data_IF_918549759025
#
_entry.id   IF_918549759025
#
_cell.length_a   1.000
_cell.length_b   1.000
_cell.length_c   1.000
_cell.angle_alpha   90.00
_cell.angle_beta   90.00
_cell.angle_gamma   90.00
#
_symmetry.space_group_name_H-M   'P 1'
#
loop_
_entity.id
_entity.type
_entity.pdbx_description
1 polymer ?
#
# COMPACT_ATOMS: atom_id res chain seq x y z
N UNK A 1 -6.06 3.58 -1.34
CA UNK A 1 -5.21 2.34 -1.06
C UNK A 1 -4.17 2.64 0.18
N UNK A 2 -3.64 3.77 -0.60
CA UNK A 2 -2.18 3.80 0.77
C UNK A 2 -2.86 3.93 2.50
N UNK A 3 -3.98 4.77 2.02
CA UNK A 3 -5.14 4.53 3.78
C UNK A 3 -4.89 3.32 4.00
N UNK A 4 -5.77 2.41 3.50
CA UNK A 4 -5.88 1.02 4.09
C UNK A 4 -3.90 0.34 4.61
N UNK A 5 -3.54 0.68 3.65
CA UNK A 5 -1.80 -0.01 3.77
C UNK A 5 -1.46 1.10 5.37
N UNK A 6 -1.55 2.11 5.37
CA UNK A 6 -1.22 2.62 7.11
C UNK A 6 -2.10 2.32 7.97
N UNK A 7 -3.63 1.88 7.70
CA UNK A 7 -4.31 1.47 8.71
C UNK A 7 -4.19 -0.10 9.23
N UNK A 8 -3.31 -0.84 8.35
CA UNK A 8 -3.04 -2.26 8.85
C UNK A 8 -1.54 -2.26 9.36
N UNK A 9 -0.83 -0.87 8.93
CA UNK A 9 0.92 -0.95 9.22
C UNK A 9 0.82 -0.62 10.55
N UNK A 10 -0.34 0.49 10.84
CA UNK A 10 -0.13 1.28 12.37
C UNK A 10 -1.01 0.28 13.02
N UNK A 11 -1.73 -0.99 12.93
CA UNK A 11 -2.78 -2.20 13.59
C UNK A 11 -1.32 -3.18 14.29
N UNK A 12 -0.61 -3.32 13.25
CA UNK A 12 0.70 -4.60 13.14
C UNK A 12 1.65 -3.77 14.11
N UNK A 13 2.21 -2.29 13.86
CA UNK A 13 2.73 -1.51 14.76
C UNK A 13 2.84 -1.63 15.99
N UNK A 14 1.11 -1.27 16.47
CA UNK A 14 0.55 -0.64 17.72
C UNK A 14 1.48 0.27 18.35
N UNK A 15 1.33 0.46 19.86
CA UNK A 15 2.25 1.19 20.49
C UNK A 15 3.69 0.62 20.08
N UNK A 16 4.18 -0.18 19.29
CA UNK A 16 5.70 -0.06 19.11
C UNK A 16 6.28 -1.61 19.82
N UNK A 17 7.40 -2.06 20.28
CA UNK A 17 7.93 -3.28 20.47
C UNK A 17 8.37 -3.07 22.12
N UNK A 18 7.65 -3.92 23.07
CA UNK A 18 8.03 -3.68 24.36
C UNK A 18 9.25 -3.81 24.81
N UNK A 19 10.54 -3.09 24.81
CA UNK A 19 11.72 -3.45 25.27
C UNK A 19 12.42 -2.64 26.42
N UNK A 20 13.01 -3.55 27.28
CA UNK A 20 13.53 -2.85 28.45
C UNK A 20 15.24 -2.35 28.00
N UNK A 21 14.77 -0.80 28.09
CA UNK A 21 16.24 0.22 27.23
C UNK A 21 15.98 0.64 25.84
N UNK A 22 16.47 1.63 25.38
CA UNK A 22 16.37 1.92 24.58
C UNK A 22 18.30 1.52 23.56
N UNK A 23 17.88 -0.07 22.76
CA UNK A 23 18.95 -0.56 22.91
C UNK A 23 19.09 -0.07 20.82
N UNK A 24 20.40 0.43 20.40
CA UNK A 24 20.80 0.62 19.45
C UNK A 24 21.42 -0.64 18.64
N UNK A 25 20.30 -1.24 17.51
CA UNK A 25 20.53 -2.37 16.40
C UNK A 25 21.47 -2.17 15.41
N UNK A 26 22.14 -1.00 15.40
CA UNK A 26 23.52 -1.28 14.46
C UNK A 26 23.95 0.39 14.56
N UNK A 27 24.64 0.44 13.42
CA UNK A 27 25.68 1.45 13.71
C UNK A 27 25.28 3.01 12.90
N UNK A 28 24.01 2.65 12.59
CA UNK A 28 23.59 3.74 12.00
C UNK A 28 22.54 4.69 13.45
N UNK A 29 22.46 4.17 14.76
CA UNK A 29 21.35 4.46 15.56
C UNK A 29 20.04 4.21 15.20
N UNK A 30 19.86 3.38 14.48
CA UNK A 30 18.40 2.58 14.47
C UNK A 30 18.15 1.72 15.98
N UNK A 31 17.28 1.95 16.41
CA UNK A 31 16.33 0.87 17.25
C UNK A 31 15.75 0.18 16.72
N UNK A 32 15.13 -1.13 17.01
CA UNK A 32 14.60 -1.95 17.06
C UNK A 32 13.47 -1.58 16.68
N UNK A 33 12.88 -0.73 17.22
CA UNK A 33 11.50 0.29 16.86
C UNK A 33 11.43 0.42 15.26
N UNK A 34 12.36 1.43 14.86
CA UNK A 34 12.49 1.89 13.38
C UNK A 34 12.67 0.78 12.71
N UNK A 35 13.37 -0.31 13.10
CA UNK A 35 13.66 -1.43 12.13
C UNK A 35 12.16 -2.35 11.91
N UNK A 36 11.23 -2.31 12.86
CA UNK A 36 10.05 -3.09 12.92
C UNK A 36 9.13 -2.35 12.29
N UNK A 37 9.23 -1.28 12.72
CA UNK A 37 8.36 -0.28 11.89
C UNK A 37 8.39 -0.64 10.45
N UNK A 38 9.23 -0.29 9.57
CA UNK A 38 10.00 -0.53 8.42
C UNK A 38 9.27 -1.96 7.87
N UNK A 39 10.09 -3.04 8.71
CA UNK A 39 9.68 -4.49 8.43
C UNK A 39 7.92 -4.62 8.62
N UNK A 40 7.37 -4.31 8.99
CA UNK A 40 5.83 -4.00 9.15
C UNK A 40 5.24 -3.11 7.53
N UNK A 41 5.93 -1.84 7.66
CA UNK A 41 5.46 -1.58 6.06
C UNK A 41 5.59 -2.34 4.75
N UNK A 42 7.06 -3.07 4.43
CA UNK A 42 7.04 -3.73 3.54
C UNK A 42 6.22 -5.19 3.59
N UNK A 43 6.31 -5.59 4.78
CA UNK A 43 5.46 -6.55 4.58
C UNK A 43 4.14 -6.72 4.47
N UNK A 44 3.45 -5.41 4.98
CA UNK A 44 2.16 -5.07 4.73
C UNK A 44 1.91 -4.64 3.29
N UNK A 45 3.12 -4.10 1.78
CA UNK A 45 2.71 -3.83 0.85
C UNK A 45 3.48 -4.67 0.10
N UNK A 46 4.24 -5.83 0.57
CA UNK A 46 4.53 -6.77 -0.45
C UNK A 46 4.39 -8.23 -0.05
N UNK A 47 3.78 -8.90 0.85
CA UNK A 47 3.58 -10.23 1.80
C UNK A 47 5.17 -10.54 2.44
N UNK A 48 6.16 -9.65 2.47
CA UNK A 48 7.41 -10.49 2.44
C UNK A 48 8.54 -8.84 2.85
N UNK A 49 9.68 -8.95 3.11
CA UNK A 49 10.54 -7.94 4.05
C UNK A 49 11.92 -8.45 3.72
N UNK A 50 12.60 -7.76 4.07
CA UNK A 50 14.20 -8.20 4.04
C UNK A 50 15.07 -7.60 4.82
N UNK A 51 16.32 -7.66 5.42
CA UNK A 51 17.28 -7.68 6.21
C UNK A 51 18.22 -7.65 6.35
N UNK A 52 19.31 -6.72 6.28
CA UNK A 52 20.62 -7.29 6.11
C UNK A 52 20.81 -7.47 7.28
N UNK A 53 21.62 -8.97 7.89
CA UNK A 53 22.11 -9.27 9.07
C UNK A 53 23.26 -9.55 9.13
N UNK A 54 24.33 -9.22 10.11
CA UNK A 54 25.94 -8.58 9.97
C UNK A 54 26.22 -9.28 11.39
N UNK A 55 26.80 -10.70 11.20
CA UNK A 55 27.29 -11.80 11.87
C UNK A 55 28.65 -10.93 12.81
N UNK A 56 29.14 -11.02 14.04
CA UNK A 56 30.04 -10.89 14.40
C UNK A 56 31.44 -11.79 14.18
N UNK A 57 32.69 -11.38 14.20
CA UNK A 57 33.87 -12.00 14.05
C UNK A 57 33.63 -13.46 14.06
N UNK A 58 33.31 -13.61 15.41
CA UNK A 58 33.19 -15.29 15.75
C UNK A 58 32.08 -16.39 15.53
N UNK A 59 30.90 -15.39 14.58
CA UNK A 59 29.75 -15.75 13.91
C UNK A 59 29.23 -16.96 15.06
N UNK A 60 29.10 -16.27 16.19
CA UNK A 60 28.26 -16.74 17.12
C UNK A 60 27.04 -16.05 17.96
N UNK A 61 26.93 -14.85 17.26
CA UNK A 61 25.99 -13.62 16.99
C UNK A 61 25.75 -12.66 16.45
N UNK A 62 24.67 -12.50 15.84
CA UNK A 62 24.48 -11.11 14.80
C UNK A 62 24.43 -10.02 15.59
N UNK A 63 25.51 -9.06 15.05
CA UNK A 63 26.01 -7.88 15.79
C UNK A 63 25.30 -6.78 15.20
N UNK A 64 24.82 -6.54 14.43
CA UNK A 64 24.06 -5.74 13.30
C UNK A 64 22.95 -5.84 12.18
N UNK A 65 22.03 -5.03 12.39
CA UNK A 65 21.09 -5.83 11.72
C UNK A 65 20.23 -4.47 11.03
N UNK A 66 19.88 -4.27 9.67
CA UNK A 66 19.89 -3.08 8.64
C UNK A 66 18.38 -3.59 7.99
N UNK A 67 17.77 -2.99 7.79
CA UNK A 67 17.00 -3.07 7.06
C UNK A 67 16.99 -2.73 5.74
N UNK A 68 16.57 -3.80 4.64
CA UNK A 68 16.43 -3.30 3.21
C UNK A 68 15.22 -2.99 2.69
N UNK A 69 15.33 -1.97 2.05
CA UNK A 69 13.48 -1.83 1.44
C UNK A 69 13.20 -3.17 0.35
N UNK A 70 12.53 -3.36 0.58
CA UNK A 70 12.38 -5.22 -0.30
C UNK A 70 12.21 -4.72 -1.54
N UNK A 71 11.55 -3.08 -2.18
CA UNK A 71 11.53 -3.20 -3.86
C UNK A 71 13.16 -3.21 -4.51
N UNK A 72 14.04 -3.15 -3.61
CA UNK A 72 15.26 -2.54 -3.57
C UNK A 72 16.34 -4.37 -3.89
N UNK A 73 15.04 -5.09 -3.35
CA UNK A 73 16.27 -6.37 -3.51
C UNK A 73 16.03 -6.91 -4.50
N UNK A 74 16.52 -8.04 -5.28
CA UNK A 74 16.56 -8.79 -6.19
C UNK A 74 17.10 -10.66 -5.84
N UNK A 75 16.57 -11.32 -5.89
CA UNK A 75 16.47 -13.17 -5.54
C UNK A 75 17.52 -13.23 -6.95
N UNK A 76 19.01 -14.04 -6.58
CA UNK A 76 19.71 -14.80 -7.69
C UNK A 76 19.01 -15.67 -7.93
N UNK A 77 19.81 -16.37 -8.68
CA UNK A 77 19.08 -18.13 -9.22
C UNK A 77 18.69 -18.78 -8.45
N UNK A 78 18.05 -20.31 -8.33
CA UNK A 78 17.86 -21.58 -7.50
C UNK A 78 19.24 -22.21 -8.41
N UNK A 79 19.72 -22.59 -6.89
CA UNK A 79 20.48 -24.04 -6.95
C UNK A 79 20.12 -25.14 -7.66
N UNK A 80 21.06 -26.30 -7.22
CA UNK A 80 20.21 -27.41 -7.57
C UNK A 80 19.35 -27.97 -7.02
N UNK A 81 19.62 -27.71 -5.86
CA UNK A 81 18.21 -28.06 -4.66
C UNK A 81 17.27 -26.87 -4.49
N UNK A 82 16.92 -25.87 -5.78
CA UNK A 82 15.38 -25.21 -5.44
C UNK A 82 16.24 -24.04 -4.54
N UNK A 83 16.94 -24.40 -4.07
CA UNK A 83 17.44 -23.06 -3.37
C UNK A 83 18.04 -21.67 -3.84
N UNK A 84 17.74 -20.40 -3.25
CA UNK A 84 18.14 -19.05 -3.25
C UNK A 84 19.28 -18.53 -2.52
N UNK A 85 20.49 -18.93 -3.18
CA UNK A 85 21.88 -18.75 -1.98
C UNK A 85 22.04 -17.25 -1.93
N UNK A 86 21.59 -16.34 -3.02
CA UNK A 86 22.17 -15.46 -3.20
C UNK A 86 21.02 -14.21 -3.22
N UNK A 87 21.30 -13.01 -2.42
CA UNK A 87 20.27 -12.04 -2.86
C UNK A 87 21.30 -10.41 -3.61
N UNK A 88 20.81 -9.67 -3.90
CA UNK A 88 20.73 -8.93 -4.80
C UNK A 88 20.46 -7.31 -4.42
N UNK A 89 20.88 -6.41 -4.09
CA UNK A 89 20.65 -5.28 -3.51
C UNK A 89 21.20 -4.40 -4.24
N UNK A 90 20.49 -3.09 -4.83
CA UNK A 90 20.70 -1.77 -4.90
C UNK A 90 19.94 -0.68 -4.94
N UNK A 91 20.38 0.62 -4.79
CA UNK A 91 19.15 1.59 -4.57
C UNK A 91 18.57 2.06 -5.62
N UNK A 92 18.88 1.98 -6.77
CA UNK A 92 18.40 2.42 -8.06
C UNK A 92 18.56 0.79 -9.02
N UNK A 93 17.79 0.31 -9.39
CA UNK A 93 18.09 -0.82 -10.38
C UNK A 93 17.62 -0.15 -11.98
N UNK A 94 17.61 0.97 -12.16
CA UNK A 94 17.29 1.17 -13.83
C UNK A 94 18.18 2.50 -13.73
N UNK A 95 19.80 2.12 -12.72
CA UNK A 95 20.81 3.18 -12.94
C UNK A 95 21.69 2.09 -12.20
N UNK A 96 21.98 1.03 -12.48
CA UNK A 96 23.38 0.11 -12.39
C UNK A 96 24.79 0.73 -12.31
N UNK A 97 25.26 1.43 -13.81
CA UNK A 97 26.16 2.14 -13.61
C UNK A 97 26.73 3.06 -12.37
N UNK A 98 25.77 4.27 -11.86
CA UNK A 98 25.99 4.68 -10.96
C UNK A 98 25.72 4.13 -9.41
N UNK A 99 24.95 3.46 -8.65
CA UNK A 99 24.43 2.05 -8.25
C UNK A 99 24.16 0.65 -8.71
N UNK A 100 25.65 0.49 -8.60
CA UNK A 100 25.80 -1.06 -8.98
C UNK A 100 25.33 -2.13 -7.66
N UNK A 101 25.09 -3.11 -8.26
CA UNK A 101 24.47 -4.18 -7.33
C UNK A 101 25.37 -4.16 -6.80
N UNK A 102 25.27 -4.98 -5.21
CA UNK A 102 25.48 -5.56 -4.40
C UNK A 102 24.97 -7.00 -4.37
N UNK A 103 25.75 -7.66 -4.25
CA UNK A 103 25.41 -9.54 -3.67
C UNK A 103 25.72 -9.77 -2.51
N UNK A 104 24.82 -10.48 -2.02
CA UNK A 104 24.60 -11.18 -0.28
C UNK A 104 24.48 -12.20 -0.55
N UNK A 105 24.96 -12.86 0.27
CA UNK A 105 24.70 -14.26 0.47
C UNK A 105 23.65 -14.61 1.31
N UNK A 106 22.58 -15.52 0.85
CA UNK A 106 21.57 -15.58 1.96
C UNK A 106 21.75 -16.02 3.17
N UNK A 107 20.70 -15.84 4.05
CA UNK A 107 21.00 -16.04 5.52
C UNK A 107 20.79 -17.61 5.92
N UNK A 108 22.60 -18.03 6.35
CA UNK A 108 22.44 -19.34 6.96
C UNK A 108 23.54 -18.85 8.43
N UNK A 109 22.72 -19.36 9.21
CA UNK A 109 23.11 -19.04 10.44
C UNK A 109 24.69 -20.45 11.30
N UNK A 110 25.22 -21.27 9.66
CA UNK A 110 26.23 -21.92 10.35
C UNK A 110 27.20 -21.79 8.99
N UNK A 111 27.09 -21.09 8.14
CA UNK A 111 28.34 -20.49 7.55
C UNK A 111 28.35 -18.76 7.10
N UNK A 112 28.48 -18.21 8.23
CA UNK A 112 28.60 -16.77 8.48
C UNK A 112 29.39 -16.04 8.88
N UNK A 113 30.87 -16.54 8.84
CA UNK A 113 32.23 -15.93 9.08
C UNK A 113 32.88 -15.26 7.81
N UNK A 114 34.21 -14.49 8.02
CA UNK A 114 34.80 -13.93 7.10
C UNK A 114 33.90 -13.19 5.80
N UNK A 115 33.81 -13.31 4.57
CA UNK A 115 33.36 -13.03 3.76
C UNK A 115 31.54 -12.97 3.60
N UNK A 116 31.35 -14.04 4.60
CA UNK A 116 29.92 -14.86 4.51
C UNK A 116 29.61 -14.03 6.05
N UNK A 117 29.87 -13.29 6.70
CA UNK A 117 29.58 -12.49 7.81
C UNK A 117 28.01 -11.65 7.31
N UNK A 118 28.25 -11.03 5.84
CA UNK A 118 26.88 -10.05 5.65
C UNK A 118 26.01 -10.69 4.96
N UNK A 119 25.00 -10.92 5.41
CA UNK A 119 23.73 -11.62 4.52
C UNK A 119 22.78 -11.23 4.54
N UNK A 120 21.81 -11.61 3.72
CA UNK A 120 20.46 -10.93 3.80
C UNK A 120 19.27 -12.18 4.45
N UNK A 121 19.11 -11.63 5.19
CA UNK A 121 17.65 -12.49 5.80
C UNK A 121 15.95 -12.34 4.68
N UNK A 122 15.94 -13.00 4.31
CA UNK A 122 14.69 -12.99 2.93
C UNK A 122 13.15 -13.53 3.51
N UNK A 123 12.49 -13.11 4.23
CA UNK A 123 11.15 -13.49 4.73
C UNK A 123 10.22 -13.31 4.06
N UNK A 124 9.14 -14.13 3.27
CA UNK A 124 8.31 -14.30 2.37
C UNK A 124 7.15 -14.85 2.81
N UNK A 125 5.65 -14.95 2.91
CA UNK A 125 4.72 -15.88 2.95
C UNK A 125 4.76 -16.55 1.65
N UNK A 126 4.43 -17.44 1.51
CA UNK A 126 4.14 -18.58 0.92
C UNK A 126 3.01 -18.63 -0.26
N UNK A 127 3.22 -17.71 -1.74
CA UNK A 127 2.29 -17.79 -2.78
C UNK A 127 2.71 -18.93 -3.84
N UNK A 128 1.53 -19.89 -3.90
CA UNK A 128 1.32 -21.24 -4.96
C UNK A 128 1.99 -20.69 -6.27
N UNK A 129 3.00 -21.13 -7.04
CA UNK A 129 3.29 -20.41 -8.28
C UNK A 129 4.38 -19.27 -8.45
N UNK A 130 4.49 -18.97 -7.52
CA UNK A 130 5.66 -17.42 -6.98
C UNK A 130 6.67 -18.17 -6.43
N UNK A 131 7.69 -18.48 -7.01
CA UNK A 131 9.09 -18.87 -5.92
C UNK A 131 10.06 -18.19 -5.88
N UNK A 132 10.17 -17.02 -6.47
CA UNK A 132 10.86 -15.57 -6.45
C UNK A 132 10.47 -14.27 -5.49
N UNK A 133 9.09 -14.30 -5.85
CA UNK A 133 8.49 -13.22 -4.92
C UNK A 133 7.18 -13.31 -4.75
N UNK A 134 7.29 -12.96 -3.73
CA UNK A 134 5.51 -13.66 -3.50
C UNK A 134 4.71 -12.22 -3.92
N UNK A 135 3.09 -12.59 -3.90
CA UNK A 135 2.03 -11.71 -4.76
C UNK A 135 1.47 -10.78 -2.92
N UNK A 136 1.53 -9.89 -3.24
CA UNK A 136 0.72 -9.13 -1.82
C UNK A 136 -0.62 -9.26 -1.97
N UNK A 137 -1.04 -9.39 -0.43
CA UNK A 137 -1.95 -9.72 0.29
C UNK A 137 -3.52 -9.34 -0.62
N UNK A 138 -3.39 -7.94 -0.94
CA UNK A 138 -4.34 -7.52 -1.66
C UNK A 138 -4.61 -7.66 -3.27
N UNK A 139 -3.40 -8.33 -4.09
CA UNK A 139 -3.54 -8.48 -5.30
C UNK A 139 -4.91 -8.69 -5.76
N UNK A 140 -6.00 -9.20 -5.33
CA UNK A 140 -7.32 -8.75 -6.01
C UNK A 140 -7.81 -7.92 -6.04
N UNK A 141 -7.59 -6.71 -5.67
CA UNK A 141 -7.53 -5.41 -5.78
C UNK A 141 -6.53 -4.51 -6.63
N UNK A 142 -5.52 -4.79 -7.58
CA UNK A 142 -4.61 -4.52 -8.08
C UNK A 142 -5.49 -3.66 -9.36
N UNK A 143 -6.35 -4.00 -9.97
CA UNK A 143 -7.31 -3.14 -10.74
C UNK A 143 -7.96 -2.19 -10.35
N UNK A 144 -8.63 -2.61 -9.54
CA UNK A 144 -9.50 -1.29 -8.87
C UNK A 144 -8.71 -0.22 -8.45
N UNK A 145 -7.79 -0.58 -7.81
CA UNK A 145 -6.85 0.17 -7.05
C UNK A 145 -6.00 1.05 -8.60
N UNK A 146 -5.59 0.45 -9.78
CA UNK A 146 -4.78 1.55 -10.79
C UNK A 146 -6.38 1.84 -11.58
N UNK A 147 -7.68 1.60 -11.41
CA UNK A 147 -8.51 2.43 -11.99
C UNK A 147 -8.94 3.69 -11.29
N UNK A 148 -8.99 3.17 -9.70
CA UNK A 148 -8.84 4.44 -8.84
C UNK A 148 -7.78 5.70 -9.25
N UNK A 149 -6.68 5.52 -9.62
CA UNK A 149 -6.07 6.14 -10.04
C UNK A 149 -5.99 6.96 -11.52
N UNK A 150 -6.81 6.17 -12.08
CA UNK A 150 -6.67 6.28 -13.76
C UNK A 150 -8.43 7.37 -13.96
N UNK A 151 -9.26 7.33 -12.95
CA UNK A 151 -10.10 7.96 -12.51
C UNK A 151 -9.88 9.12 -11.89
N UNK A 152 -9.18 9.38 -10.91
CA UNK A 152 -8.72 10.24 -10.26
C UNK A 152 -8.07 11.46 -11.42
N UNK A 153 -7.04 10.57 -11.97
CA UNK A 153 -6.31 11.94 -13.11
C UNK A 153 -7.26 12.02 -14.33
N UNK A 154 -8.26 11.32 -14.44
CA UNK A 154 -9.22 11.90 -15.97
C UNK A 154 -9.78 12.96 -14.81
N UNK A 155 -10.06 12.75 -13.48
CA UNK A 155 -11.10 14.36 -13.28
C UNK A 155 -9.72 15.32 -13.30
N UNK A 156 -8.83 15.29 -12.85
CA UNK A 156 -8.14 16.05 -12.92
C UNK A 156 -7.93 16.85 -14.34
N UNK A 157 -7.42 16.32 -15.17
CA UNK A 157 -7.45 16.44 -16.24
C UNK A 157 -8.72 17.08 -17.10
N UNK A 158 -9.85 16.68 -16.85
CA UNK A 158 -10.91 17.53 -17.41
C UNK A 158 -11.19 18.74 -16.07
N UNK A 159 -10.88 19.08 -14.99
CA UNK A 159 -11.03 20.27 -14.56
C UNK A 159 -9.65 21.05 -15.16
N UNK A 160 -8.38 20.82 -15.40
CA UNK A 160 -7.29 21.28 -16.00
C UNK A 160 -8.11 21.76 -17.24
N UNK A 161 -8.71 21.01 -18.40
CA UNK A 161 -8.90 21.09 -19.48
C UNK A 161 -10.41 22.19 -19.63
N UNK A 162 -11.08 22.34 -18.21
CA UNK A 162 -11.80 23.18 -18.83
C UNK A 162 -13.63 21.56 -19.21
N UNK A 163 -13.41 20.85 -18.54
CA UNK A 163 -14.43 19.95 -18.20
C UNK A 163 -15.24 19.55 -19.67
N UNK A 164 -14.75 18.40 -20.16
CA UNK A 164 -14.70 17.79 -21.59
C UNK A 164 -15.01 18.69 -23.13
N UNK A 165 -14.77 18.68 -24.03
CA UNK A 165 -15.42 19.46 -25.21
C UNK A 165 -17.08 19.92 -24.72
N UNK A 166 -17.29 20.77 -24.10
CA UNK A 166 -18.42 21.66 -23.73
C UNK A 166 -19.11 22.11 -25.27
N UNK A 167 -18.54 22.33 -26.31
CA UNK A 167 -18.99 22.74 -27.15
C UNK A 167 -18.52 22.80 -28.54
N UNK A 168 -19.82 22.10 -29.19
CA UNK A 168 -19.39 21.70 -30.71
C UNK A 168 -19.23 22.85 -31.96
N UNK A 169 -18.76 23.94 -32.50
CA UNK A 169 -18.81 24.86 -33.09
C UNK A 169 -18.99 24.09 -34.74
N UNK A 170 -20.13 24.25 -35.33
CA UNK A 170 -20.02 24.62 -36.96
C UNK A 170 -20.17 25.33 -37.94
N UNK A 171 -18.88 25.70 -38.47
CA UNK A 171 -19.02 26.78 -39.18
C UNK A 171 -19.78 26.57 -40.88
N UNK A 172 -20.61 27.28 -41.27
CA UNK A 172 -21.94 26.68 -42.49
C UNK A 172 -21.18 27.99 -43.49
N UNK A 173 -19.72 28.28 -43.60
CA UNK A 173 -19.60 29.58 -44.51
C UNK A 173 -18.59 29.02 -46.01
N UNK A 174 -18.57 27.65 -45.91
CA UNK A 174 -17.54 26.85 -47.01
C UNK A 174 -16.57 26.26 -46.36
N UNK A 175 -15.98 25.31 -47.29
CA UNK A 175 -14.75 24.81 -46.35
C UNK A 175 -13.21 26.04 -46.45
N UNK A 176 -13.22 26.37 -45.60
CA UNK A 176 -11.69 26.69 -45.63
C UNK A 176 -10.70 26.01 -45.95
N UNK A 177 -9.35 26.78 -46.74
CA UNK A 177 -8.34 26.04 -47.18
C UNK A 177 -7.34 25.81 -45.56
N UNK A 178 -6.51 24.54 -45.42
CA UNK A 178 -5.54 23.85 -45.00
C UNK A 178 -5.23 25.25 -44.01
N UNK A 179 -4.63 26.55 -44.29
CA UNK A 179 -4.54 27.45 -43.73
C UNK A 179 -5.19 28.54 -42.85
N UNK A 180 -6.69 28.32 -43.47
CA UNK A 180 -7.18 29.37 -42.88
C UNK A 180 -8.12 28.31 -41.84
N UNK A 181 -8.10 27.55 -41.61
CA UNK A 181 -8.25 26.06 -40.67
C UNK A 181 -7.69 26.52 -39.69
N UNK A 182 -6.30 26.47 -39.63
CA UNK A 182 -5.29 26.48 -38.52
C UNK A 182 -5.26 28.51 -38.29
N UNK A 183 -5.44 29.53 -39.22
CA UNK A 183 -5.94 30.39 -38.26
C UNK A 183 -6.69 30.36 -37.62
N UNK A 184 -8.16 29.81 -37.77
CA UNK A 184 -9.25 30.03 -36.82
C UNK A 184 -8.98 28.61 -35.80
N UNK A 185 -8.54 28.20 -35.71
CA UNK A 185 -8.11 27.39 -35.06
C UNK A 185 -7.26 27.84 -33.75
N UNK A 186 -6.34 28.36 -34.33
CA UNK A 186 -5.59 29.24 -33.19
C UNK A 186 -5.99 30.12 -32.65
N UNK A 187 -6.81 30.86 -33.39
CA UNK A 187 -7.22 32.11 -32.98
C UNK A 187 -8.55 31.91 -32.24
N UNK A 188 -9.30 30.74 -32.26
CA UNK A 188 -10.14 30.05 -30.95
C UNK A 188 -9.15 29.38 -29.69
N UNK A 189 -8.41 29.02 -30.16
CA UNK A 189 -7.50 28.19 -28.93
C UNK A 189 -7.03 29.17 -28.03
N UNK A 190 -6.77 30.24 -28.90
CA UNK A 190 -5.83 31.75 -27.74
C UNK A 190 -6.99 32.43 -27.25
N UNK A 191 -8.11 32.54 -27.69
CA UNK A 191 -9.35 33.02 -27.11
C UNK A 191 -10.05 32.39 -26.33
N UNK A 192 -9.97 30.61 -26.27
CA UNK A 192 -10.34 29.97 -25.31
C UNK A 192 -9.76 29.13 -23.96
N UNK A 193 -8.63 29.23 -24.41
CA UNK A 193 -7.53 28.65 -24.23
C UNK A 193 -6.77 29.26 -23.47
N UNK A 194 -6.96 29.53 -22.09
CA UNK A 194 -6.21 30.37 -20.81
C UNK A 194 -6.29 29.02 -19.14
N UNK A 195 -5.41 29.67 -18.59
CA UNK A 195 -5.42 29.14 -17.43
C UNK A 195 -6.85 29.16 -16.09
N UNK A 196 -7.59 29.98 -16.99
CA UNK A 196 -8.89 30.15 -16.54
C UNK A 196 -9.95 29.62 -17.42
N UNK A 197 -9.79 29.33 -18.87
CA UNK A 197 -10.80 29.50 -19.73
C UNK A 197 -10.77 27.88 -20.66
N UNK A 198 -9.70 26.91 -20.42
CA UNK A 198 -9.20 25.53 -20.81
C UNK A 198 -10.66 24.79 -21.31
N UNK A 199 -11.36 24.76 -22.10
CA UNK A 199 -12.66 24.22 -22.55
C UNK A 199 -12.39 23.55 -23.99
N UNK A 200 -11.90 22.21 -23.94
CA UNK A 200 -12.05 21.87 -25.31
C UNK A 200 -13.18 21.97 -26.40
N UNK A 201 -12.91 22.35 -27.52
CA UNK A 201 -13.91 22.90 -28.65
C UNK A 201 -13.74 21.69 -30.02
N UNK A 202 -15.10 21.22 -30.49
CA UNK A 202 -14.81 20.50 -31.49
C UNK A 202 -15.28 21.75 -32.69
N UNK A 203 -14.34 21.82 -33.82
CA UNK A 203 -14.48 22.52 -35.04
C UNK A 203 -15.09 22.10 -36.53
N UNK A 204 -15.90 22.43 -36.86
CA UNK A 204 -16.23 21.90 -38.16
C UNK A 204 -17.09 23.02 -39.05
N UNK A 205 -16.38 22.62 -40.31
CA UNK A 205 -16.54 23.56 -41.59
C UNK A 205 -17.58 22.57 -42.63
N UNK A 206 -18.68 23.55 -42.77
CA UNK A 206 -19.74 22.84 -43.83
C UNK A 206 -20.18 24.08 -44.88
N UNK A 207 -20.25 23.94 -46.21
CA UNK A 207 -21.08 24.58 -47.47
C UNK A 207 -22.20 24.92 -46.79
N UNK A 208 -22.71 25.33 -46.04
CA UNK A 208 -24.01 25.90 -45.91
C UNK A 208 -24.09 26.96 -45.52
N UNK A 209 -24.73 28.16 -46.34
CA UNK A 209 -24.96 29.57 -46.18
C UNK A 209 -25.66 29.90 -44.92
N UNK A 210 -25.48 29.69 -43.80
CA UNK A 210 -26.24 29.68 -42.67
C UNK A 210 -25.13 30.17 -41.41
N UNK A 211 -25.99 31.05 -40.49
CA UNK A 211 -25.22 31.39 -39.31
C UNK A 211 -24.08 29.68 -38.41
N UNK A 212 -22.91 29.95 -37.38
CA UNK A 212 -22.17 28.77 -36.87
C UNK A 212 -23.32 28.28 -36.32
N UNK A 213 -23.42 27.04 -35.46
CA UNK A 213 -24.29 26.43 -34.88
C UNK A 213 -23.13 25.59 -33.79
N UNK A 214 -23.76 26.27 -32.58
CA UNK A 214 -23.07 25.96 -31.17
C UNK A 214 -23.86 25.07 -30.50
N UNK A 215 -23.86 24.14 -30.32
CA UNK A 215 -24.20 22.54 -29.78
C UNK A 215 -23.42 22.09 -28.23
N UNK A 216 -24.27 22.43 -27.59
CA UNK A 216 -23.13 21.80 -25.92
C UNK A 216 -23.40 20.77 -25.84
N UNK A 217 -22.26 20.25 -25.91
CA UNK A 217 -21.68 18.41 -25.58
C UNK A 217 -22.06 18.07 -24.09
N UNK A 218 -23.26 17.72 -23.61
CA UNK A 218 -23.89 17.34 -22.39
C UNK A 218 -22.64 16.34 -22.19
N UNK A 219 -21.72 16.56 -21.34
CA UNK A 219 -20.68 15.33 -20.20
C UNK A 219 -22.04 14.26 -20.14
N UNK A 220 -20.97 13.12 -19.73
CA UNK A 220 -21.55 11.98 -19.37
C UNK A 220 -21.81 11.95 -18.00
N UNK A 221 -23.23 11.51 -17.86
CA UNK A 221 -24.24 11.77 -16.47
C UNK A 221 -22.87 11.64 -15.17
N UNK A 222 -22.97 12.84 -14.49
CA UNK A 222 -22.18 12.86 -13.04
C UNK A 222 -22.68 11.85 -11.85
N UNK A 223 -23.38 11.44 -12.54
CA UNK A 223 -24.87 10.05 -10.95
C UNK A 223 -23.52 8.69 -11.82
N UNK A 224 -23.02 8.47 -12.60
CA UNK A 224 -22.21 7.03 -13.22
C UNK A 224 -21.04 7.15 -12.66
N UNK A 225 -20.52 8.52 -12.60
CA UNK A 225 -18.89 8.47 -12.02
C UNK A 225 -19.21 8.16 -10.75
N UNK A 226 -19.93 8.97 -9.87
CA UNK A 226 -20.03 8.82 -8.09
C UNK A 226 -20.63 7.46 -8.03
N UNK A 227 -21.43 6.53 -8.71
CA UNK A 227 -21.41 4.93 -8.42
C UNK A 227 -20.40 4.35 -8.38
N UNK A 228 -19.51 4.94 -9.65
CA UNK A 228 -18.07 4.20 -10.08
C UNK A 228 -16.86 3.98 -8.51
N UNK A 229 -17.08 5.37 -8.77
CA UNK A 229 -15.82 5.79 -7.59
C UNK A 229 -16.31 5.04 -5.84
N UNK A 230 -17.48 5.08 -6.11
CA UNK A 230 -18.58 4.61 -4.58
C UNK A 230 -17.80 2.55 -4.68
N UNK A 231 -18.09 2.27 -5.88
CA UNK A 231 -18.04 1.03 -6.28
C UNK A 231 -16.08 0.78 -6.48
N UNK A 232 -15.06 1.46 -6.65
CA UNK A 232 -14.01 1.02 -6.70
C UNK A 232 -13.71 1.10 -5.09
N UNK A 233 -13.68 1.94 -4.49
CA UNK A 233 -13.35 2.62 -2.85
C UNK A 233 -13.80 1.08 -2.21
N UNK A 234 -14.82 0.84 -2.55
CA UNK A 234 -15.63 -0.54 -1.62
C UNK A 234 -14.92 -2.01 -2.06
N UNK A 235 -14.50 -2.01 -3.29
CA UNK A 235 -13.25 -2.97 -3.82
C UNK A 235 -12.27 -2.98 -2.80
N UNK A 236 -11.94 -2.27 -3.47
CA UNK A 236 -10.40 -1.40 -2.27
C UNK A 236 -10.61 -1.97 -1.03
N UNK A 237 -11.30 -1.63 -0.06
CA UNK A 237 -11.55 -1.57 1.18
C UNK A 237 -11.64 -3.33 1.66
N UNK A 238 -12.02 -4.16 0.51
CA UNK A 238 -12.72 -5.51 0.44
C UNK A 238 -11.47 -6.45 0.30
N UNK A 239 -10.46 -6.07 -0.81
CA UNK A 239 -9.41 -6.32 -1.19
C UNK A 239 -8.17 -6.33 0.34
N UNK A 240 -8.40 -5.32 0.69
CA UNK A 240 -7.62 -5.23 2.27
C UNK A 240 -7.80 -5.83 3.20
N UNK A 241 -9.22 -6.61 3.45
CA UNK A 241 -10.19 -7.00 4.20
C UNK A 241 -10.49 -6.27 5.66
N UNK A 242 -10.50 -4.53 4.55
CA UNK A 242 -11.14 -3.72 5.75
C UNK A 242 -13.16 -4.00 6.07
N UNK A 243 -13.65 -4.32 6.50
CA UNK A 243 -14.87 -5.05 6.97
C UNK A 243 -16.23 -3.58 6.59
N UNK A 244 -14.92 -2.11 7.54
CA UNK A 244 -15.77 -0.97 7.58
C UNK A 244 -15.03 0.05 7.40
N UNK A 245 -15.45 1.24 6.61
CA UNK A 245 -14.67 2.72 6.16
C UNK A 245 -14.79 3.42 7.56
N UNK A 246 -15.64 3.18 8.63
CA UNK A 246 -15.24 3.44 9.83
C UNK A 246 -13.79 3.06 10.78
N UNK A 247 -13.74 2.23 10.47
CA UNK A 247 -11.87 1.73 10.72
C UNK A 247 -10.80 2.65 9.75
N UNK A 248 -10.77 3.18 9.44
CA UNK A 248 -10.60 4.27 8.76
C UNK A 248 -10.83 5.77 8.91
N UNK A 249 -11.58 5.78 10.02
CA UNK A 249 -12.28 7.01 9.96
C UNK A 249 -13.35 7.78 9.36
N UNK A 250 -13.96 7.04 8.32
CA UNK A 250 -14.84 7.61 7.26
C UNK A 250 -16.07 7.37 7.69
N UNK A 251 -17.00 8.64 8.25
CA UNK A 251 -18.12 8.79 8.82
C UNK A 251 -18.98 8.48 7.58
N UNK A 252 -19.69 7.20 8.12
CA UNK A 252 -21.11 6.40 7.35
C UNK A 252 -22.24 7.86 7.28
N UNK A 253 -23.50 8.33 6.38
CA UNK A 253 -24.23 9.15 6.46
C UNK A 253 -25.43 8.57 7.56
N UNK A 254 -25.03 7.27 8.28
CA UNK A 254 -25.83 6.48 9.43
C UNK A 254 -26.08 7.22 10.41
N UNK A 255 -26.29 8.17 11.43
CA UNK A 255 -26.76 8.06 12.32
C UNK A 255 -25.27 7.95 13.67
N UNK A 256 -25.37 8.69 14.66
CA UNK A 256 -24.35 8.09 15.37
C UNK A 256 -24.37 7.72 16.56
N UNK A 257 -25.63 7.07 17.51
CA UNK A 257 -25.96 6.37 18.45
C UNK A 257 -25.75 4.54 18.30
N UNK A 258 -25.49 4.50 17.06
CA UNK A 258 -25.56 2.75 17.13
C UNK A 258 -23.91 2.47 16.82
N UNK A 259 -23.06 3.32 15.72
CA UNK A 259 -21.72 3.30 15.46
C UNK A 259 -20.63 3.30 16.80
N UNK A 260 -20.98 3.71 17.75
CA UNK A 260 -19.64 3.33 18.61
C UNK A 260 -19.62 1.93 18.96
N UNK A 261 -20.47 1.03 18.91
CA UNK A 261 -20.50 -0.55 19.42
C UNK A 261 -20.40 -1.09 17.71
N UNK A 262 -20.57 -0.55 17.33
CA UNK A 262 -20.82 -1.23 15.25
C UNK A 262 -19.03 -0.85 15.08
N UNK A 263 -18.26 0.24 15.72
CA UNK A 263 -17.32 0.44 15.05
C UNK A 263 -16.11 -0.42 16.40
N UNK A 264 -16.39 -0.61 17.32
CA UNK A 264 -15.79 -1.63 18.52
C UNK A 264 -16.05 -3.03 17.56
N UNK A 265 -17.10 -3.78 17.53
CA UNK A 265 -17.21 -5.36 16.86
C UNK A 265 -16.32 -5.29 15.30
N UNK A 266 -16.41 -4.12 14.53
CA UNK A 266 -15.57 -4.24 13.41
C UNK A 266 -14.14 -4.03 13.83
N UNK A 267 -13.89 -3.30 14.77
CA UNK A 267 -12.44 -3.31 15.07
C UNK A 267 -11.78 -4.60 15.61
N UNK A 268 -12.69 -4.88 16.58
CA UNK A 268 -12.44 -6.59 16.81
C UNK A 268 -12.37 -7.91 15.90
N UNK A 269 -12.59 -7.91 15.19
CA UNK A 269 -12.62 -8.76 14.06
C UNK A 269 -11.89 -8.27 13.45
N UNK A 270 -11.63 -7.10 12.73
CA UNK A 270 -10.18 -6.77 12.11
C UNK A 270 -8.81 -7.37 12.88
N UNK A 271 -8.78 -6.66 13.86
CA UNK A 271 -8.06 -6.94 14.84
C UNK A 271 -7.86 -8.88 14.69
N UNK A 272 -8.42 -9.26 15.18
CA UNK A 272 -8.33 -11.15 15.14
C UNK A 272 -8.32 -11.49 13.83
N UNK A 273 -8.62 -10.58 13.15
CA UNK A 273 -8.67 -11.50 11.29
C UNK A 273 -7.76 -11.12 10.13
N UNK A 274 -7.02 -9.64 10.51
CA UNK A 274 -6.02 -9.31 9.77
C UNK A 274 -5.39 -8.72 10.65
N UNK A 275 -5.32 -8.42 11.39
CA UNK A 275 -3.85 -7.54 11.94
C UNK A 275 -3.32 -8.59 12.79
N UNK A 276 -3.74 -9.43 13.74
CA UNK A 276 -2.56 -10.48 14.61
C UNK A 276 -2.08 -11.38 14.02
N UNK A 277 -3.03 -11.82 12.87
CA UNK A 277 -2.38 -12.98 12.47
C UNK A 277 -1.33 -12.57 11.21
N UNK A 278 -1.22 -11.30 10.88
CA UNK A 278 0.48 -10.57 10.55
C UNK A 278 0.75 -10.67 11.61
N UNK A 279 0.79 -9.50 12.30
CA UNK A 279 1.85 -9.53 13.55
C UNK A 279 2.62 -10.61 14.05
N UNK A 280 1.84 -11.74 14.09
CA UNK A 280 2.08 -13.22 15.13
C UNK A 280 3.38 -13.42 13.88
N UNK A 281 2.86 -13.52 12.40
CA UNK A 281 4.13 -13.92 11.60
C UNK A 281 5.28 -13.06 11.40
N UNK A 282 5.03 -11.73 11.56
CA UNK A 282 6.72 -10.84 11.56
C UNK A 282 7.14 -11.07 12.83
N UNK A 283 6.18 -10.66 13.89
CA UNK A 283 7.07 -11.22 15.55
C UNK A 283 7.86 -12.61 15.75
N UNK A 284 7.32 -13.35 14.92
CA UNK A 284 8.65 -14.61 15.30
C UNK A 284 9.53 -15.03 14.31
N UNK A 285 9.54 -14.46 13.10
CA UNK A 285 10.44 -14.59 12.19
C UNK A 285 11.55 -13.25 12.27
N UNK A 286 11.07 -12.04 12.84
CA UNK A 286 11.90 -10.86 12.99
C UNK A 286 12.71 -11.26 14.47
N UNK A 287 11.78 -11.43 15.78
CA UNK A 287 12.37 -12.42 17.03
C UNK A 287 13.26 -13.35 16.75
N UNK A 288 13.52 -14.03 15.80
CA UNK A 288 13.96 -14.63 14.94
C UNK A 288 15.55 -14.61 15.32
N UNK A 289 15.39 -13.76 14.50
CA UNK A 289 16.91 -12.93 14.16
C UNK A 289 17.42 -12.49 15.37
N UNK A 290 16.56 -11.48 16.37
CA UNK A 290 16.98 -10.86 17.78
C UNK A 290 17.43 -11.53 18.71
N UNK A 291 16.89 -13.08 18.84
CA UNK A 291 17.63 -13.82 19.73
C UNK A 291 18.85 -14.53 18.72
N UNK A 292 19.12 -14.52 18.02
CA UNK A 292 20.81 -14.47 17.70
C UNK A 292 21.17 -13.50 17.65
N UNK A 293 21.00 -12.15 17.74
CA UNK A 293 21.65 -10.99 18.09
C UNK A 293 22.24 -11.24 19.51
N UNK A 294 21.93 -12.09 20.54
CA UNK A 294 22.11 -11.88 22.07
C UNK A 294 20.98 -11.21 22.66
N UNK A 295 20.26 -10.66 22.20
CA UNK A 295 18.73 -9.87 22.75
C UNK A 295 18.02 -10.80 23.46
N UNK A 296 18.10 -11.08 24.35
CA UNK A 296 17.57 -12.28 25.00
C UNK A 296 15.61 -11.31 25.43
N UNK A 297 15.15 -10.89 24.14
CA UNK A 297 13.95 -10.27 23.73
C UNK A 297 12.98 -10.51 23.39
N UNK A 298 11.48 -10.99 24.42
CA UNK A 298 10.71 -11.10 24.20
C UNK A 298 9.58 -10.12 23.41
N UNK A 299 9.64 -10.05 21.74
CA UNK A 299 8.88 -9.25 21.37
C UNK A 299 7.66 -9.21 21.63
N UNK A 300 7.20 -8.29 22.31
CA UNK A 300 6.14 -8.53 22.44
C UNK A 300 5.46 -6.81 21.95
N UNK A 301 4.54 -6.84 21.17
CA UNK A 301 3.97 -5.47 20.49
C UNK A 301 3.10 -5.55 21.58
N UNK A 302 2.71 -3.96 21.70
CA UNK A 302 1.79 -3.13 22.68
C UNK A 302 0.70 -2.94 21.71
N UNK A 303 -0.31 -3.44 21.60
CA UNK A 303 -1.59 -3.14 21.09
C UNK A 303 -2.23 -1.92 21.00
N UNK A 304 -2.61 -1.24 20.34
CA UNK A 304 -3.29 0.20 20.23
C UNK A 304 -4.22 0.25 21.65
N UNK A 305 -4.28 1.38 22.07
CA UNK A 305 -5.48 1.57 23.50
C UNK A 305 -7.29 1.37 23.25
N UNK A 306 -7.23 1.21 21.75
CA UNK A 306 -8.50 1.05 21.16
C UNK A 306 -8.82 -0.98 21.28
N UNK A 307 -7.94 -1.44 21.27
CA UNK A 307 -8.17 -3.06 21.03
C UNK A 307 -7.86 -3.47 22.59
N UNK A 308 -6.85 -2.53 23.63
CA UNK A 308 -7.22 -3.48 24.92
C UNK A 308 -8.75 -2.93 25.35
N UNK A 309 -9.18 -1.93 25.08
CA UNK A 309 -10.78 -1.74 25.58
C UNK A 309 -11.74 -2.72 25.05
N UNK A 310 -11.44 -3.54 24.18
CA UNK A 310 -11.99 -4.81 23.60
C UNK A 310 -11.80 -5.99 23.66
N UNK A 311 -10.84 -6.10 24.68
CA UNK A 311 -10.86 -7.56 25.47
C UNK A 311 -12.32 -8.38 26.03
N UNK A 312 -12.82 -9.54 25.96
CA UNK A 312 -14.46 -9.59 26.44
C UNK A 312 -15.04 -9.65 27.67
N UNK A 313 -15.88 -8.79 27.97
CA UNK A 313 -16.45 -8.92 28.90
C UNK A 313 -16.40 -9.87 29.72
N UNK A 314 -15.74 -10.10 30.90
CA UNK A 314 -15.57 -11.40 31.96
C UNK A 314 -17.34 -11.78 31.87
N UNK A 315 -16.85 -12.98 31.15
CA UNK A 315 -17.85 -13.83 31.34
C UNK A 315 -18.52 -14.55 32.86
N UNK A 316 -19.77 -13.76 33.50
CA UNK A 316 -19.95 -13.99 34.88
C UNK A 316 -19.44 -15.37 35.47
N UNK A 317 -18.78 -16.03 36.18
CA UNK A 317 -18.16 -16.75 37.04
C UNK A 317 -19.87 -17.68 37.13
N UNK A 318 -20.04 -18.89 36.26
CA UNK A 318 -21.49 -19.64 36.63
C UNK A 318 -21.80 -19.46 37.89
N UNK A 319 -22.56 -19.47 38.52
CA UNK A 319 -23.26 -19.41 39.19
C UNK A 319 -23.76 -21.03 39.34
N UNK A 320 -23.13 -21.87 40.66
CA UNK A 320 -23.40 -22.90 41.08
C UNK A 320 -24.76 -23.28 40.69
N UNK A 321 -24.79 -24.66 39.76
CA UNK A 321 -26.11 -25.27 40.40
C UNK A 321 -25.78 -26.57 40.56
N UNK A 322 -26.09 -26.09 42.06
CA UNK A 322 -25.97 -26.87 43.19
C UNK A 322 -27.14 -26.74 44.30
N UNK A 323 -28.74 -26.76 43.57
CA UNK A 323 -29.61 -27.09 44.47
C UNK A 323 -30.77 -27.59 43.98
N UNK A 324 -31.09 -28.67 43.80
CA UNK A 324 -32.11 -28.49 43.61
C UNK A 324 -32.31 -30.14 44.50
N UNK A 325 -33.46 -30.03 45.96
CA UNK A 325 -34.06 -30.65 46.86
C UNK A 325 -35.23 -31.54 46.23
N UNK A 326 -34.65 -32.84 46.52
CA UNK A 326 -35.66 -33.94 46.37
C UNK A 326 -36.90 -34.16 46.77
#
# INVERSE_FOLDING_TARGET
>A
HATCINAIKDGIFGEGVKLIGDEYINTKGETIDDIFEKVVLDYTLYNAYALNVVWNKEGNAIAEVYHLPFNNVRSGKMDEDDQIVEYFYSSKWNNLRKYPAQGYRAFDATDNKGDNASQIFYYYNYTPGNDFYPLPAYVAGLNDIELDAKVSRFHVNNISNGLAPSLFISFKNGIPTPEQRRDVYTEIEQTFSGEENAGRFFLSFSDADTAPEVTPITAANDSYYLTLEERISSRILTSHRITSPALLGIKDSNGFSSVADEIKVAYAHFEGTVIEPKRKKIVTSFGYILKLSGYNIKIEVVPNTLAANTSAPDMPEDQNINNIPV
#
